data_IF_686359554627
#
_entry.id   IF_686359554627
#
_cell.length_a   1.000
_cell.length_b   1.000
_cell.length_c   1.000
_cell.angle_alpha   90.00
_cell.angle_beta   90.00
_cell.angle_gamma   90.00
#
_symmetry.space_group_name_H-M   'P 1'
#
loop_
_entity.id
_entity.type
_entity.pdbx_description
1 polymer ?
#
# COMPACT_ATOMS: atom_id res chain seq x y z
N UNK A 1 -13.51 2.64 13.00
CA UNK A 1 -14.11 2.73 11.49
C UNK A 1 -14.29 1.56 10.97
N UNK A 2 -15.48 1.55 10.37
CA UNK A 2 -16.09 0.59 9.73
C UNK A 2 -15.80 0.24 8.22
N UNK A 3 -15.26 1.34 7.79
CA UNK A 3 -14.74 0.98 6.32
C UNK A 3 -12.70 0.42 6.74
N UNK A 4 -12.48 0.37 7.67
CA UNK A 4 -11.31 0.50 7.64
C UNK A 4 -11.11 -1.42 8.31
N UNK A 5 -12.11 -1.77 9.35
CA UNK A 5 -12.13 -2.84 9.61
C UNK A 5 -11.63 -4.23 8.78
N UNK A 6 -11.26 -4.92 9.80
CA UNK A 6 -10.21 -6.28 9.18
C UNK A 6 -11.83 -7.63 9.53
N UNK A 7 -12.32 -8.50 8.59
CA UNK A 7 -13.18 -9.41 9.23
C UNK A 7 -12.93 -10.39 10.35
N UNK A 8 -13.46 -10.46 11.32
CA UNK A 8 -13.03 -11.55 12.66
C UNK A 8 -12.51 -12.82 11.85
N UNK A 9 -13.46 -12.91 11.08
CA UNK A 9 -12.92 -14.51 10.41
C UNK A 9 -11.59 -14.09 9.59
N UNK A 10 -10.90 -13.47 9.86
CA UNK A 10 -9.33 -13.77 9.52
C UNK A 10 -8.46 -12.93 10.42
N UNK A 11 -9.44 -12.34 11.59
CA UNK A 11 -8.43 -12.15 13.22
C UNK A 11 -8.95 -10.98 13.62
N UNK A 12 -9.33 -10.11 12.40
CA UNK A 12 -10.09 -9.04 13.08
C UNK A 12 -9.16 -8.20 13.26
N UNK A 13 -9.03 -6.95 13.71
CA UNK A 13 -8.34 -5.66 13.94
C UNK A 13 -8.50 -4.89 12.56
N UNK A 14 -7.95 -4.03 12.23
CA UNK A 14 -8.06 -3.20 10.99
C UNK A 14 -7.03 -3.37 9.48
N UNK A 15 -7.62 -3.09 8.51
CA UNK A 15 -6.55 -2.81 7.18
C UNK A 15 -5.80 -1.48 7.37
N UNK A 16 -4.66 -1.78 7.32
CA UNK A 16 -3.37 -1.14 7.15
C UNK A 16 -3.30 0.00 5.48
N UNK A 17 -3.65 -0.83 4.97
CA UNK A 17 -3.81 0.05 3.76
C UNK A 17 -5.04 -0.52 2.68
N UNK A 18 -5.82 0.03 2.23
CA UNK A 18 -6.90 -0.08 1.29
C UNK A 18 -6.93 0.79 -0.03
N UNK A 19 -6.84 0.00 -0.96
CA UNK A 19 -6.75 0.92 -2.10
C UNK A 19 -7.22 -0.39 -3.48
N UNK A 20 -8.38 0.50 -4.17
CA UNK A 20 -9.45 0.09 -4.69
C UNK A 20 -9.71 0.71 -5.98
N UNK A 21 -10.12 0.12 -6.85
CA UNK A 21 -10.45 1.13 -8.26
C UNK A 21 -10.30 -0.10 -9.54
N UNK A 22 -10.27 0.17 -10.69
CA UNK A 22 -10.40 -0.74 -11.83
C UNK A 22 -9.05 -0.24 -12.81
N UNK A 23 -8.32 -1.30 -13.33
CA UNK A 23 -7.54 -2.08 -14.68
C UNK A 23 -8.38 -2.36 -15.71
N UNK A 24 -7.60 -1.85 -16.78
CA UNK A 24 -7.71 -2.51 -17.85
C UNK A 24 -7.38 -3.84 -18.34
N UNK A 25 -8.02 -4.79 -18.58
CA UNK A 25 -7.63 -6.46 -19.03
C UNK A 25 -8.07 -6.80 -20.26
N UNK A 26 -7.26 -6.40 -21.31
CA UNK A 26 -7.65 -7.01 -22.79
C UNK A 26 -8.72 -5.85 -23.44
N UNK A 27 -8.71 -4.34 -22.42
CA UNK A 27 -9.44 -3.56 -22.81
C UNK A 27 -11.29 -3.49 -21.76
N UNK A 28 -10.75 -4.38 -21.52
CA UNK A 28 -12.17 -4.49 -20.22
C UNK A 28 -11.97 -4.03 -18.98
N UNK A 29 -12.73 -3.22 -18.68
CA UNK A 29 -12.65 -2.65 -16.98
C UNK A 29 -12.72 -3.61 -15.92
N UNK A 30 -11.88 -4.21 -15.25
CA UNK A 30 -11.50 -4.93 -14.52
C UNK A 30 -11.12 -4.28 -13.21
N UNK A 31 -12.39 -5.02 -11.71
CA UNK A 31 -11.66 -4.10 -10.59
C UNK A 31 -11.19 -5.00 -9.71
N UNK A 32 -10.12 -3.97 -9.05
CA UNK A 32 -8.91 -4.57 -8.14
C UNK A 32 -9.33 -4.36 -6.22
N UNK A 33 -8.89 -4.99 -5.49
CA UNK A 33 -9.30 -4.76 -4.13
C UNK A 33 -7.65 -5.38 -3.56
N UNK A 34 -6.81 -4.13 -3.10
CA UNK A 34 -5.49 -4.54 -2.58
C UNK A 34 -5.90 -3.78 -1.17
N UNK A 35 -6.04 -4.91 -0.70
CA UNK A 35 -5.82 -4.54 1.14
C UNK A 35 -4.53 -5.14 1.81
N UNK A 36 -4.20 -4.29 3.15
CA UNK A 36 -3.23 -5.24 3.83
C UNK A 36 -3.65 -5.09 5.17
N UNK A 37 -3.78 -6.16 5.66
CA UNK A 37 -4.10 -6.37 7.25
C UNK A 37 -3.55 -7.51 7.62
N UNK A 38 -3.50 -7.81 8.82
CA UNK A 38 -2.61 -8.71 9.55
C UNK A 38 -1.48 -7.88 9.89
N UNK A 39 -0.83 -8.41 11.33
CA UNK A 39 0.85 -7.81 11.92
C UNK A 39 1.94 -7.91 10.72
N UNK A 40 2.03 -9.49 10.34
CA UNK A 40 2.76 -9.69 9.32
C UNK A 40 3.04 -8.80 7.98
N UNK A 41 1.75 -8.23 7.89
CA UNK A 41 2.02 -7.37 6.67
C UNK A 41 1.90 -5.65 6.68
N UNK A 42 2.18 -5.43 8.31
CA UNK A 42 2.64 -4.09 8.31
C UNK A 42 3.90 -3.55 7.29
N UNK A 43 3.44 -1.99 6.92
CA UNK A 43 4.54 -1.65 5.92
C UNK A 43 5.62 -0.64 6.83
N UNK A 44 6.89 -0.49 6.88
CA UNK A 44 7.48 -0.22 7.67
C UNK A 44 8.42 0.69 6.86
N UNK A 45 7.79 2.23 6.56
CA UNK A 45 8.83 3.08 5.93
C UNK A 45 9.76 4.17 7.00
N UNK A 46 10.70 4.53 6.76
CA UNK A 46 11.83 4.58 7.41
C UNK A 46 12.41 6.14 6.26
N UNK A 47 11.90 7.08 6.29
CA UNK A 47 12.56 8.35 5.65
C UNK A 47 13.73 9.28 6.03
N UNK A 48 15.06 9.28 5.69
CA UNK A 48 15.63 10.28 6.34
C UNK A 48 15.93 11.27 5.35
N UNK A 49 16.01 12.70 5.69
CA UNK A 49 16.08 13.76 5.75
C UNK A 49 16.52 15.34 6.24
N UNK A 50 17.53 15.13 5.42
CA UNK A 50 18.02 17.06 5.89
C UNK A 50 17.08 17.96 6.24
N UNK A 51 16.69 18.90 6.70
CA UNK A 51 16.32 20.23 6.35
C UNK A 51 16.98 21.26 7.36
N UNK A 52 16.64 22.75 6.95
CA UNK A 52 16.95 23.43 7.99
C UNK A 52 15.20 24.56 8.06
N UNK A 53 15.23 24.71 9.34
CA UNK A 53 14.33 25.62 10.09
C UNK A 53 15.11 26.77 9.78
N UNK A 54 14.17 27.85 9.23
CA UNK A 54 13.96 29.35 8.77
C UNK A 54 12.96 29.69 10.12
N UNK A 55 13.37 30.52 10.29
CA UNK A 55 12.10 31.72 10.74
C UNK A 55 11.39 31.05 12.14
N UNK A 56 12.01 30.03 12.37
CA UNK A 56 11.28 29.38 14.02
C UNK A 56 10.48 28.32 12.80
N UNK A 57 10.76 27.97 11.53
CA UNK A 57 8.96 27.02 11.09
C UNK A 57 10.13 26.40 10.00
N UNK A 58 9.61 24.68 9.44
CA UNK A 58 9.89 23.81 8.71
C UNK A 58 8.57 23.60 8.50
N UNK A 59 8.20 23.54 6.64
CA UNK A 59 7.41 22.55 6.59
C UNK A 59 8.18 21.45 5.73
N UNK A 60 7.68 20.06 5.90
CA UNK A 60 8.32 19.04 5.52
C UNK A 60 6.73 18.27 4.42
N UNK A 61 6.83 18.18 3.06
CA UNK A 61 5.70 17.54 1.83
C UNK A 61 5.74 16.15 2.28
N UNK A 62 5.07 14.92 2.69
CA UNK A 62 5.08 13.88 2.52
C UNK A 62 4.01 13.63 1.19
N UNK A 63 4.87 12.24 0.24
CA UNK A 63 4.08 12.47 -0.70
C UNK A 63 3.92 10.75 -1.08
N UNK A 64 2.96 10.47 -1.40
CA UNK A 64 2.80 8.82 -1.68
C UNK A 64 2.59 8.74 -3.13
N UNK A 65 3.37 7.84 -3.88
CA UNK A 65 3.56 7.58 -5.05
C UNK A 65 2.71 5.97 -5.10
N UNK A 66 1.65 6.50 -5.33
CA UNK A 66 0.60 5.08 -5.42
C UNK A 66 0.96 3.57 -6.64
N UNK A 67 1.88 4.23 -7.77
CA UNK A 67 2.13 3.35 -8.41
C UNK A 67 3.02 2.44 -8.41
N UNK A 68 4.01 3.03 -7.07
CA UNK A 68 5.07 2.31 -6.58
C UNK A 68 4.75 1.30 -5.25
N UNK A 69 3.18 0.96 -5.49
CA UNK A 69 2.59 -0.05 -4.64
C UNK A 69 2.89 -1.38 -5.41
N UNK A 70 3.13 -0.71 -6.53
CA UNK A 70 2.87 -2.36 -8.03
C UNK A 70 4.00 -2.28 -8.58
N UNK A 71 5.50 -1.75 -8.14
CA UNK A 71 6.37 -1.66 -9.35
C UNK A 71 7.72 -2.44 -8.28
N UNK A 72 8.54 -1.68 -7.04
CA UNK A 72 9.54 -1.56 -6.66
C UNK A 72 8.88 -2.20 -5.22
N UNK A 73 10.03 -3.63 -4.45
CA UNK A 73 11.07 -3.90 -5.24
C UNK A 73 10.20 -5.07 -6.36
N UNK A 74 9.24 -5.27 -6.01
CA UNK A 74 8.02 -6.38 -6.64
C UNK A 74 7.20 -5.93 -7.79
N UNK A 75 7.72 -5.72 -9.09
CA UNK A 75 6.98 -5.77 -9.63
C UNK A 75 5.46 -6.74 -9.93
N UNK A 76 4.33 -5.97 -9.42
CA UNK A 76 2.93 -6.36 -9.22
C UNK A 76 2.14 -6.25 -10.39
N UNK A 77 1.49 -7.59 -11.03
CA UNK A 77 0.96 -7.56 -11.95
C UNK A 77 -0.86 -8.49 -11.63
N UNK A 78 -1.64 -7.51 -11.91
CA UNK A 78 -3.09 -8.24 -11.51
C UNK A 78 -3.56 -9.36 -12.20
N UNK A 79 -3.04 -9.78 -13.41
CA UNK A 79 -3.27 -10.77 -14.10
C UNK A 79 -2.34 -12.44 -13.76
N UNK A 80 -1.66 -12.05 -12.79
CA UNK A 80 -0.30 -12.70 -12.78
C UNK A 80 -0.16 -13.10 -10.99
N UNK A 81 -0.51 -11.87 -10.42
CA UNK A 81 -0.31 -12.39 -8.84
C UNK A 81 -1.61 -11.70 -8.12
N UNK A 82 -2.70 -11.94 -8.71
CA UNK A 82 -4.13 -11.64 -8.63
C UNK A 82 -4.80 -10.20 -8.40
N UNK A 83 -5.78 -9.72 -8.61
CA UNK A 83 -6.09 -8.31 -8.21
C UNK A 83 -7.29 -7.92 -7.02
N UNK A 84 -7.00 -9.13 -6.02
CA UNK A 84 -7.64 -9.60 -4.71
C UNK A 84 -6.54 -9.81 -3.49
N UNK A 85 -6.05 -9.02 -2.66
CA UNK A 85 -5.08 -9.27 -1.83
C UNK A 85 -5.57 -10.15 -0.46
N UNK A 86 -6.79 -9.86 -0.25
CA UNK A 86 -7.69 -10.68 1.36
C UNK A 86 -7.10 -12.08 0.93
N UNK A 87 -6.89 -12.47 2.09
CA UNK A 87 -6.47 -14.17 1.93
C UNK A 87 -5.65 -14.44 1.82
N UNK A 88 -4.93 -13.65 0.37
CA UNK A 88 -3.51 -14.17 0.15
C UNK A 88 -2.41 -13.67 0.28
N UNK A 89 -1.83 -14.53 1.11
CA UNK A 89 -0.74 -14.07 1.93
C UNK A 89 0.69 -13.80 0.93
N UNK A 90 0.83 -14.33 0.20
CA UNK A 90 1.88 -14.13 -1.19
C UNK A 90 1.44 -12.55 -1.43
N UNK A 91 0.47 -12.44 -2.26
CA UNK A 91 -0.40 -11.15 -2.82
C UNK A 91 0.11 -9.92 -1.65
N UNK A 92 -0.46 -10.24 -0.32
CA UNK A 92 -0.12 -9.18 0.89
C UNK A 92 1.23 -8.72 1.14
N UNK A 93 2.69 -9.85 0.94
CA UNK A 93 3.96 -10.01 1.70
C UNK A 93 4.50 -9.13 0.74
N UNK A 94 4.37 -9.35 -0.78
CA UNK A 94 4.66 -8.60 -2.29
C UNK A 94 3.79 -7.11 -1.82
N UNK A 95 2.81 -6.62 -1.71
CA UNK A 95 2.70 -5.02 -1.53
C UNK A 95 3.00 -4.79 -0.30
N UNK A 96 3.30 -5.66 0.80
CA UNK A 96 3.80 -4.92 2.29
C UNK A 96 4.93 -4.53 2.07
N UNK A 97 6.20 -4.85 1.20
CA UNK A 97 7.46 -5.06 0.53
C UNK A 97 7.72 -3.61 -0.07
N UNK A 98 6.54 -4.00 -0.94
CA UNK A 98 6.24 -2.67 -1.91
C UNK A 98 6.08 -0.99 -1.34
N UNK A 99 5.16 -1.37 -0.47
CA UNK A 99 5.00 -0.35 0.70
C UNK A 99 6.06 0.60 1.32
N UNK A 100 7.22 -0.16 1.38
CA UNK A 100 8.17 0.77 2.28
C UNK A 100 8.91 1.88 0.92
N UNK A 101 8.87 2.21 0.25
CA UNK A 101 9.19 2.73 -0.84
C UNK A 101 8.21 3.63 -1.41
N UNK A 102 7.07 3.26 -1.36
CA UNK A 102 6.03 4.70 -1.87
C UNK A 102 5.94 6.01 -1.18
N UNK A 103 6.42 6.30 -0.17
CA UNK A 103 6.52 7.27 0.51
C UNK A 103 8.19 8.04 0.34
N UNK A 104 7.85 9.45 0.31
CA UNK A 104 8.53 10.00 -0.30
C UNK A 104 8.61 11.98 0.62
N UNK A 105 9.99 12.51 0.95
CA UNK A 105 9.70 13.81 1.62
C UNK A 105 10.47 14.67 0.61
N UNK A 106 9.59 15.50 0.51
CA UNK A 106 9.88 16.62 -0.27
C UNK A 106 10.20 18.09 0.48
#
# INVERSE_FOLDING_TARGET
NENMSWPDMMGGGYHFMKLEGNFMDGGNPTGYAMHLGNNVHVVQVNIQKNFKVSDGSAALNLEMNINEWFSNPHNYNFNIDGNYSMSDSVAMSKLALNGSDVFNIR
#
